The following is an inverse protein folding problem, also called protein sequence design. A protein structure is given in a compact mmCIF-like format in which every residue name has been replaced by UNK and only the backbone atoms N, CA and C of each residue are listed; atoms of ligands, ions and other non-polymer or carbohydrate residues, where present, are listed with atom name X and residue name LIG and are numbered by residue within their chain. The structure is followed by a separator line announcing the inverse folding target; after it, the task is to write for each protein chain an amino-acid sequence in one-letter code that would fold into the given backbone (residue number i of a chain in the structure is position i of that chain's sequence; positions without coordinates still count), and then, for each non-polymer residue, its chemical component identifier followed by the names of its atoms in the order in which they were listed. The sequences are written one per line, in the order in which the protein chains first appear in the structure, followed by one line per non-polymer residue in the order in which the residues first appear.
data_IF_664192591043
#
_entry.id   IF_664192591043
#
_cell.length_a   1.000
_cell.length_b   1.000
_cell.length_c   1.000
_cell.angle_alpha   90.00
_cell.angle_beta   90.00
_cell.angle_gamma   90.00
#
_symmetry.space_group_name_H-M   'P 1'
#
loop_
_entity.id
_entity.type
_entity.pdbx_description
1 polymer ?
#
# COMPACT_ATOMS: atom_id res chain seq x y z
N UNK A 1 -61.72 -17.28 29.28
CA UNK A 1 -60.87 -15.93 28.80
C UNK A 1 -59.50 -16.12 29.12
N UNK A 2 -58.39 -16.24 27.88
CA UNK A 2 -57.25 -16.95 27.61
C UNK A 2 -56.91 -14.97 27.13
N UNK A 3 -55.73 -14.69 27.79
CA UNK A 3 -55.12 -13.37 27.64
C UNK A 3 -54.00 -14.48 26.45
N UNK A 4 -53.86 -13.56 24.97
CA UNK A 4 -52.81 -14.28 24.50
C UNK A 4 -51.83 -12.93 24.84
N UNK A 5 -50.40 -13.19 25.50
CA UNK A 5 -49.40 -11.78 25.33
C UNK A 5 -48.46 -12.26 23.73
N UNK A 6 -48.36 -11.06 23.22
CA UNK A 6 -48.07 -11.07 22.13
C UNK A 6 -46.54 -10.41 22.19
N UNK A 7 -45.91 -10.70 22.34
CA UNK A 7 -44.31 -10.61 22.21
C UNK A 7 -43.69 -9.73 21.47
N UNK A 8 -43.23 -8.71 21.12
CA UNK A 8 -42.56 -7.61 19.89
C UNK A 8 -41.25 -8.41 19.76
N UNK A 9 -40.88 -8.70 19.43
CA UNK A 9 -39.26 -9.06 19.50
C UNK A 9 -38.73 -8.16 18.58
N UNK A 10 -38.22 -6.56 19.04
CA UNK A 10 -37.63 -6.12 18.30
C UNK A 10 -36.19 -5.94 18.00
N UNK A 11 -35.54 -6.61 16.34
CA UNK A 11 -34.11 -6.90 16.03
C UNK A 11 -33.80 -5.10 15.59
N UNK A 12 -32.91 -5.17 16.84
CA UNK A 12 -32.20 -3.93 16.66
C UNK A 12 -31.16 -4.18 15.52
N UNK A 13 -30.85 -3.92 14.63
CA UNK A 13 -30.13 -3.87 14.07
C UNK A 13 -28.96 -3.02 13.94
N UNK A 14 -27.67 -3.51 14.00
CA UNK A 14 -26.89 -2.41 14.72
C UNK A 14 -25.89 -2.16 13.58
N UNK A 15 -26.42 -1.18 13.19
CA UNK A 15 -25.61 -0.61 11.57
C UNK A 15 -23.79 -0.66 12.13
N UNK A 16 -23.28 -0.95 11.90
CA UNK A 16 -21.71 -1.13 12.45
C UNK A 16 -21.29 -0.07 11.20
N UNK A 17 -20.99 1.19 11.57
CA UNK A 17 -20.45 2.22 11.03
C UNK A 17 -19.15 2.19 10.89
N UNK A 18 -18.65 1.26 9.66
CA UNK A 18 -17.07 1.50 9.03
C UNK A 18 -16.34 3.12 9.47
N UNK A 19 -16.28 3.39 10.24
CA UNK A 19 -15.47 4.83 10.88
C UNK A 19 -14.49 4.79 10.18
N UNK A 20 -14.37 5.81 8.75
CA UNK A 20 -13.02 5.73 8.07
C UNK A 20 -12.31 6.27 9.05
N UNK A 21 -10.94 5.34 8.88
CA UNK A 21 -9.52 6.51 9.79
C UNK A 21 -8.97 7.75 8.62
N UNK A 22 -9.46 8.64 10.16
CA UNK A 22 -8.83 10.30 9.30
C UNK A 22 -6.98 9.93 9.34
N UNK A 23 -6.52 10.49 8.41
CA UNK A 23 -5.53 10.52 8.39
C UNK A 23 -4.75 11.78 8.40
N UNK A 24 -4.05 12.29 9.14
CA UNK A 24 -3.40 13.43 9.56
C UNK A 24 -1.70 13.44 9.41
N UNK A 25 -1.23 14.94 8.89
CA UNK A 25 -0.11 15.48 8.33
C UNK A 25 -0.19 16.13 9.71
N UNK A 26 1.64 15.88 10.20
CA UNK A 26 1.98 17.89 10.56
C UNK A 26 3.79 17.88 10.01
N UNK A 27 4.00 18.66 10.17
CA UNK A 27 5.61 19.54 9.70
C UNK A 27 5.98 19.91 11.07
N UNK A 28 7.09 19.06 12.13
CA UNK A 28 7.54 19.73 12.84
C UNK A 28 8.43 20.98 12.66
N UNK A 29 9.28 21.35 13.24
CA UNK A 29 9.51 22.73 14.07
C UNK A 29 11.19 22.68 12.84
N UNK A 30 11.45 21.49 12.22
CA UNK A 30 12.86 21.46 11.59
C UNK A 30 12.27 21.11 10.11
N UNK A 31 11.18 20.85 10.31
CA UNK A 31 10.57 20.76 8.59
C UNK A 31 10.61 19.60 8.25
N UNK A 32 10.74 18.35 9.20
CA UNK A 32 10.29 17.07 8.69
C UNK A 32 8.87 17.17 8.46
N UNK A 33 8.01 16.25 7.32
CA UNK A 33 6.42 15.59 7.88
C UNK A 33 6.15 14.52 7.83
N UNK A 34 5.46 14.39 8.93
CA UNK A 34 4.73 13.25 9.61
C UNK A 34 3.29 12.69 9.25
N UNK A 35 3.32 11.44 9.00
CA UNK A 35 1.89 11.23 8.64
C UNK A 35 1.37 9.98 9.99
N UNK A 36 0.12 10.04 10.12
CA UNK A 36 0.11 9.78 11.06
C UNK A 36 -2.01 8.89 11.45
N UNK A 37 -2.57 8.28 11.58
CA UNK A 37 -4.07 8.10 12.25
C UNK A 37 -4.35 8.57 13.38
N UNK A 38 -3.11 8.78 14.29
CA UNK A 38 -3.68 9.33 16.06
C UNK A 38 -3.60 11.19 15.65
N UNK A 39 -4.81 11.30 16.30
CA UNK A 39 -5.31 12.75 16.36
C UNK A 39 -4.05 13.83 17.67
N UNK A 40 -3.31 14.44 16.92
CA UNK A 40 -1.88 15.04 17.84
C UNK A 40 -2.47 16.28 18.45
N UNK A 41 -2.08 16.50 19.64
CA UNK A 41 -2.48 17.95 20.33
C UNK A 41 -2.10 19.03 19.34
N UNK A 42 -2.45 19.47 18.88
CA UNK A 42 -2.77 21.01 18.19
C UNK A 42 -2.06 22.07 16.91
N UNK A 43 -1.70 21.22 16.00
CA UNK A 43 -0.59 21.39 15.04
C UNK A 43 -1.07 20.35 13.57
N UNK A 44 -2.31 19.93 13.78
CA UNK A 44 -2.86 18.83 12.73
C UNK A 44 -3.24 19.33 11.93
N UNK A 45 -2.76 19.30 10.78
CA UNK A 45 -3.46 20.14 9.12
C UNK A 45 -4.27 18.59 8.88
N UNK A 46 -5.49 18.24 8.80
CA UNK A 46 -6.21 17.47 8.61
C UNK A 46 -6.43 17.40 6.80
N UNK A 47 -5.47 16.17 6.62
CA UNK A 47 -5.37 15.97 4.97
C UNK A 47 -7.25 15.54 4.78
N UNK A 48 -7.87 16.42 3.78
CA UNK A 48 -9.58 16.92 3.78
C UNK A 48 -9.33 15.12 3.81
N UNK A 49 -10.65 14.31 4.33
CA UNK A 49 -11.08 12.98 4.29
C UNK A 49 -11.60 12.78 2.58
N UNK A 50 -10.61 11.92 2.22
CA UNK A 50 -10.45 11.03 0.91
C UNK A 50 -12.10 10.41 1.43
N UNK A 51 -12.79 11.07 0.69
CA UNK A 51 -13.91 10.24 0.15
C UNK A 51 -14.19 9.21 -0.41
N UNK A 52 -13.95 7.91 -0.04
CA UNK A 52 -13.87 7.05 -0.69
C UNK A 52 -14.78 7.13 -2.14
N UNK A 53 -14.36 7.41 -3.05
CA UNK A 53 -15.16 6.91 -4.12
C UNK A 53 -15.54 5.59 -4.78
N UNK A 54 -16.33 5.06 -4.37
CA UNK A 54 -16.49 3.53 -4.83
C UNK A 54 -16.98 3.61 -6.23
N UNK A 55 -16.36 4.25 -7.26
CA UNK A 55 -16.38 4.37 -8.84
C UNK A 55 -15.99 2.44 -8.99
N UNK A 56 -17.06 1.73 -9.27
CA UNK A 56 -16.41 0.87 -10.02
C UNK A 56 -15.38 0.82 -10.94
N UNK A 57 -14.43 -0.74 -10.98
CA UNK A 57 -13.45 -0.66 -12.06
C UNK A 57 -13.96 -0.22 -13.50
N UNK A 58 -13.96 0.71 -13.53
CA UNK A 58 -13.88 0.70 -15.12
C UNK A 58 -12.61 1.49 -15.90
N UNK A 59 -12.20 1.27 -17.20
CA UNK A 59 -11.66 1.28 -18.10
C UNK A 59 -10.16 2.22 -17.73
N UNK A 60 -9.85 2.72 -16.23
CA UNK A 60 -9.00 3.79 -16.37
C UNK A 60 -7.60 3.17 -15.71
N UNK A 61 -7.74 1.54 -15.54
CA UNK A 61 -6.63 1.26 -14.92
C UNK A 61 -5.42 1.29 -15.57
N UNK A 62 -5.85 0.85 -17.23
CA UNK A 62 -4.77 0.94 -18.29
C UNK A 62 -4.49 2.10 -18.58
N UNK A 63 -5.14 3.65 -18.53
CA UNK A 63 -5.04 4.84 -18.39
C UNK A 63 -3.75 5.38 -17.57
N UNK A 64 -4.16 5.09 -16.65
CA UNK A 64 -3.15 5.10 -15.28
C UNK A 64 -2.15 4.48 -15.43
N UNK A 65 -1.89 2.87 -15.95
CA UNK A 65 -0.66 2.37 -15.69
C UNK A 65 0.49 3.14 -16.80
N UNK A 66 0.00 3.57 -17.81
CA UNK A 66 0.67 4.33 -19.01
C UNK A 66 1.22 6.00 -18.86
N UNK A 67 0.72 6.52 -17.70
CA UNK A 67 1.04 7.60 -17.03
C UNK A 67 2.39 7.31 -15.99
N UNK A 68 2.50 6.15 -15.16
CA UNK A 68 3.85 5.92 -15.04
C UNK A 68 5.11 4.93 -15.60
N UNK A 69 4.97 4.71 -16.53
CA UNK A 69 5.83 4.19 -17.49
C UNK A 69 7.03 4.49 -17.08
N UNK A 70 7.14 5.84 -17.59
CA UNK A 70 8.62 6.31 -17.94
C UNK A 70 9.24 6.70 -15.96
N UNK A 71 8.59 6.57 -15.51
CA UNK A 71 8.75 6.71 -13.77
C UNK A 71 9.42 5.43 -13.53
N UNK A 72 8.29 4.41 -13.58
CA UNK A 72 9.08 3.22 -13.43
C UNK A 72 10.25 2.37 -14.20
N UNK A 73 10.38 2.92 -15.20
CA UNK A 73 11.88 2.82 -15.80
C UNK A 73 12.80 3.25 -15.28
N UNK A 74 12.94 4.19 -14.99
CA UNK A 74 13.58 5.42 -14.60
C UNK A 74 13.93 5.13 -12.78
N UNK A 75 13.42 4.38 -12.46
CA UNK A 75 13.13 3.77 -10.69
C UNK A 75 13.92 2.17 -10.87
N UNK A 76 13.64 1.61 -12.01
CA UNK A 76 13.85 0.48 -12.38
C UNK A 76 15.48 0.45 -12.62
N UNK A 77 15.81 1.44 -13.79
CA UNK A 77 16.90 1.39 -13.69
C UNK A 77 17.79 1.86 -12.68
N UNK A 78 17.72 2.84 -12.10
CA UNK A 78 18.48 3.60 -10.69
C UNK A 78 18.50 2.65 -10.07
N UNK A 79 17.74 1.71 -9.42
CA UNK A 79 17.72 0.73 -8.17
C UNK A 79 18.20 -0.65 -8.85
N UNK A 80 18.41 -0.75 -9.54
CA UNK A 80 18.44 -2.52 -10.24
C UNK A 80 17.28 -3.37 -9.64
N UNK A 81 15.95 -2.86 -10.45
CA UNK A 81 14.88 -3.71 -9.97
C UNK A 81 14.38 -3.89 -11.06
N UNK A 82 13.84 -5.11 -11.67
CA UNK A 82 12.58 -5.63 -12.90
C UNK A 82 11.88 -4.48 -12.77
N UNK A 83 11.64 -4.19 -13.84
CA UNK A 83 10.81 -2.84 -14.21
C UNK A 83 9.07 -3.75 -14.59
N UNK A 84 9.21 -5.07 -14.74
CA UNK A 84 8.05 -5.80 -14.68
C UNK A 84 7.19 -5.77 -13.11
N UNK A 85 8.54 -6.84 -12.01
CA UNK A 85 8.44 -6.77 -10.86
C UNK A 85 7.78 -5.36 -10.19
N UNK A 86 8.49 -4.41 -10.61
CA UNK A 86 7.94 -2.77 -10.22
C UNK A 86 6.62 -2.69 -10.05
N UNK A 87 6.13 -2.53 -12.00
CA UNK A 87 4.45 -3.06 -11.71
C UNK A 87 3.47 -3.70 -11.49
N UNK A 88 4.23 -5.23 -11.16
CA UNK A 88 3.74 -6.07 -10.23
C UNK A 88 3.02 -6.32 -9.05
N UNK A 89 4.28 -5.15 -8.41
CA UNK A 89 4.11 -4.60 -6.86
C UNK A 89 3.17 -3.46 -6.86
N UNK A 90 3.36 -2.58 -7.78
CA UNK A 90 2.14 -1.52 -7.57
C UNK A 90 0.89 -1.74 -7.84
N UNK A 91 0.72 -2.78 -8.89
CA UNK A 91 -0.59 -3.98 -9.50
C UNK A 91 -1.18 -4.32 -7.69
N UNK A 92 -0.03 -5.00 -7.28
CA UNK A 92 -0.64 -5.58 -6.09
C UNK A 92 -1.34 -4.72 -4.78
N UNK A 93 -0.65 -3.46 -4.50
CA UNK A 93 -0.62 -2.60 -3.13
C UNK A 93 -1.61 -1.68 -3.65
N UNK A 94 -2.06 -1.24 -4.80
CA UNK A 94 -2.90 0.04 -5.24
C UNK A 94 -3.92 -0.20 -6.78
N UNK A 95 -3.57 -1.01 -7.49
CA UNK A 95 -3.97 -1.37 -8.78
C UNK A 95 -3.63 0.13 -9.22
N UNK A 96 -2.89 0.60 -9.30
CA UNK A 96 -2.18 1.95 -9.75
C UNK A 96 -2.89 3.41 -9.59
N UNK A 97 -3.70 3.27 -8.21
CA UNK A 97 -3.97 4.46 -7.64
C UNK A 97 -3.06 5.15 -6.96
N UNK A 98 -2.50 6.05 -6.89
CA UNK A 98 -1.72 7.05 -6.55
C UNK A 98 -2.79 7.86 -5.17
N UNK A 99 -3.65 7.70 -5.04
CA UNK A 99 -4.35 8.63 -3.72
C UNK A 99 -4.79 6.70 -2.99
N UNK A 100 -4.15 5.83 -3.41
CA UNK A 100 -4.48 4.79 -2.40
C UNK A 100 -4.20 4.67 -1.03
N UNK A 101 -4.62 4.48 0.29
CA UNK A 101 -4.75 4.75 1.61
C UNK A 101 -5.21 3.34 2.12
N UNK A 102 -4.19 2.64 2.72
CA UNK A 102 -4.66 1.17 3.35
C UNK A 102 -5.11 1.59 4.80
N UNK A 103 -6.04 0.59 5.08
CA UNK A 103 -6.70 0.85 6.55
C UNK A 103 -5.50 0.66 7.45
N UNK A 104 -4.63 0.38 7.33
CA UNK A 104 -3.24 0.24 8.23
C UNK A 104 -2.37 1.79 8.13
N UNK A 105 -2.76 2.69 7.05
CA UNK A 105 -2.06 3.68 6.93
C UNK A 105 -0.82 3.77 5.86
N UNK A 106 -0.52 2.54 5.01
CA UNK A 106 -0.02 3.09 3.82
C UNK A 106 -0.61 3.67 2.53
N UNK A 107 0.40 4.82 1.85
CA UNK A 107 0.40 5.39 1.28
C UNK A 107 0.81 5.22 -0.21
N UNK A 108 0.01 5.92 -1.16
CA UNK A 108 0.31 6.04 -2.83
C UNK A 108 0.46 4.79 -3.48
N UNK A 109 0.95 4.89 -4.33
CA UNK A 109 1.18 3.80 -5.41
C UNK A 109 1.73 2.11 -5.33
N UNK A 110 3.12 2.34 -3.81
CA UNK A 110 3.63 1.44 -3.62
C UNK A 110 3.34 0.94 -2.00
N UNK A 111 2.29 1.81 -1.62
CA UNK A 111 1.66 1.60 -0.37
C UNK A 111 2.99 1.65 0.79
N UNK A 112 3.48 2.85 0.39
CA UNK A 112 4.59 3.03 1.75
C UNK A 112 3.95 3.42 3.01
N UNK A 113 4.68 2.26 4.09
CA UNK A 113 4.21 2.93 5.23
C UNK A 113 5.05 4.61 5.90
N UNK A 114 4.00 5.14 7.11
CA UNK A 114 4.70 6.70 7.21
C UNK A 114 5.89 6.42 7.79
N UNK A 115 6.79 5.56 8.48
CA UNK A 115 7.94 5.46 8.74
C UNK A 115 8.97 4.95 7.32
N UNK A 116 8.42 3.96 6.85
CA UNK A 116 9.39 4.16 5.38
C UNK A 116 9.38 5.09 4.66
N UNK A 117 8.43 5.91 4.40
CA UNK A 117 8.68 6.90 3.57
C UNK A 117 9.33 8.04 4.21
N UNK A 118 9.46 8.15 5.45
CA UNK A 118 10.60 9.13 5.56
C UNK A 118 11.59 8.65 5.96
N UNK A 119 12.00 7.17 6.19
CA UNK A 119 13.47 6.83 6.14
C UNK A 119 14.29 6.84 4.77
N UNK A 120 13.16 7.25 3.83
CA UNK A 120 13.09 7.33 2.25
C UNK A 120 13.53 8.40 1.69
N UNK A 121 13.25 9.25 2.29
CA UNK A 121 13.12 10.68 2.41
C UNK A 121 12.04 11.03 1.54
N UNK A 122 10.53 10.20 1.58
CA UNK A 122 9.82 10.95 0.40
C UNK A 122 9.19 12.32 1.64
N UNK A 123 8.65 13.66 0.40
CA UNK A 123 8.11 14.32 1.45
C UNK A 123 6.81 14.48 1.14
N UNK A 124 6.04 13.89 -0.28
CA UNK A 124 4.71 13.64 -0.59
C UNK A 124 4.67 12.44 -1.18
N UNK A 125 3.72 11.40 -0.17
CA UNK A 125 3.89 10.14 -0.56
C UNK A 125 2.62 9.59 -1.73
N UNK A 126 1.86 10.73 -1.73
CA UNK A 126 0.97 10.59 -3.07
C UNK A 126 1.52 11.29 -4.57
N UNK A 127 2.74 11.88 -4.46
CA UNK A 127 3.50 12.12 -5.53
C UNK A 127 4.12 10.99 -6.56
N UNK A 128 3.48 10.65 -7.58
CA UNK A 128 3.98 9.31 -8.43
C UNK A 128 4.88 9.19 -8.17
N UNK A 129 6.28 9.74 -8.59
CA UNK A 129 7.81 10.23 -8.76
C UNK A 129 8.08 9.57 -7.12
N UNK A 130 7.70 10.10 -5.98
CA UNK A 130 9.04 10.01 -5.21
C UNK A 130 8.27 8.81 -4.68
N UNK A 131 6.95 8.68 -4.66
CA UNK A 131 7.13 7.04 -4.19
C UNK A 131 7.16 6.16 -4.90
N UNK A 132 7.07 5.90 -6.46
CA UNK A 132 7.74 4.72 -7.17
C UNK A 132 9.14 4.94 -6.72
N UNK A 133 10.06 5.80 -6.52
CA UNK A 133 11.36 5.77 -6.39
C UNK A 133 11.18 5.45 -5.38
N UNK A 134 11.32 5.93 -4.02
CA UNK A 134 10.76 5.36 -2.69
C UNK A 134 10.85 4.24 -2.52
N UNK A 135 9.95 3.85 -3.01
CA UNK A 135 9.22 1.95 -3.36
C UNK A 135 10.02 1.21 -3.56
N UNK A 136 10.56 1.46 -4.80
CA UNK A 136 11.88 0.66 -5.75
C UNK A 136 13.20 0.91 -5.19
N UNK A 137 13.35 1.83 -4.73
CA UNK A 137 14.92 1.86 -3.36
C UNK A 137 14.26 1.11 -2.42
N UNK A 138 13.29 0.58 -1.60
CA UNK A 138 13.33 0.01 -0.90
C UNK A 138 13.31 -1.70 -0.66
N UNK A 139 12.55 -1.57 -2.17
CA UNK A 139 12.60 -3.48 -2.92
C UNK A 139 13.65 -3.82 -2.86
N UNK A 140 14.51 -2.73 -4.00
CA UNK A 140 15.78 -3.24 -4.22
C UNK A 140 16.72 -3.55 -2.80
N UNK A 141 16.84 -2.78 -1.94
CA UNK A 141 17.23 -2.72 -0.72
C UNK A 141 17.20 -4.32 -0.09
N UNK A 142 16.01 -4.76 -0.18
CA UNK A 142 15.18 -5.87 0.84
C UNK A 142 16.02 -6.84 -0.31
N UNK A 143 16.18 -6.46 -1.47
CA UNK A 143 16.63 -7.68 -2.95
C UNK A 143 17.49 -7.87 -1.81
N UNK A 144 19.15 -6.75 -2.11
CA UNK A 144 20.53 -7.16 -1.71
C UNK A 144 20.86 -7.92 -0.45
N UNK A 145 19.55 -7.42 1.00
CA UNK A 145 19.61 -8.15 1.90
C UNK A 145 19.75 -9.09 2.08
N UNK A 146 18.55 -9.97 1.40
CA UNK A 146 17.91 -11.33 0.88
C UNK A 146 18.24 -12.52 0.04
N UNK A 147 19.62 -11.74 -0.28
CA UNK A 147 20.56 -12.69 -1.58
C UNK A 147 19.61 -12.90 -3.17
N UNK A 148 18.68 -11.81 -3.34
CA UNK A 148 17.71 -12.35 -4.15
C UNK A 148 16.63 -13.04 -3.93
N UNK A 149 16.53 -13.50 -2.75
CA UNK A 149 15.53 -14.49 -3.12
C UNK A 149 14.24 -13.21 -2.69
N UNK A 150 13.70 -13.53 -4.01
CA UNK A 150 12.62 -12.52 -4.67
C UNK A 150 11.30 -13.17 -3.63
N UNK A 151 10.83 -14.44 -3.39
CA UNK A 151 9.96 -14.60 -2.36
C UNK A 151 9.93 -13.38 -1.03
N UNK A 152 11.06 -14.43 -0.68
CA UNK A 152 11.65 -13.59 0.90
C UNK A 152 11.32 -12.14 0.48
N UNK A 153 11.92 -11.21 -0.20
CA UNK A 153 11.88 -9.79 -0.56
C UNK A 153 10.92 -9.11 -0.33
N UNK A 154 9.53 -9.92 -1.07
CA UNK A 154 8.27 -9.72 -1.17
C UNK A 154 7.60 -9.67 -0.02
N UNK A 155 7.63 -10.69 0.90
CA UNK A 155 7.30 -11.00 2.44
C UNK A 155 7.90 -9.61 3.45
N UNK A 156 9.27 -9.73 3.11
CA UNK A 156 10.32 -8.42 3.97
C UNK A 156 8.88 -6.89 3.17
N UNK A 157 9.12 -6.61 2.42
CA UNK A 157 8.61 -6.10 1.93
C UNK A 157 6.67 -5.94 2.27
N UNK A 158 6.23 -6.71 2.61
CA UNK A 158 4.56 -6.81 3.31
C UNK A 158 4.73 -6.68 4.59
N UNK A 159 5.52 -7.58 5.19
CA UNK A 159 5.30 -8.04 6.49
C UNK A 159 6.53 -7.01 7.48
N UNK A 160 7.33 -6.37 6.67
CA UNK A 160 8.24 -5.79 6.96
C UNK A 160 9.61 -6.70 7.41
N UNK A 161 11.02 -6.13 7.42
CA UNK A 161 12.04 -7.35 7.66
C UNK A 161 12.10 -7.73 8.85
N UNK A 162 12.00 -7.27 9.80
CA UNK A 162 12.37 -7.58 11.00
C UNK A 162 11.61 -9.51 11.37
N UNK A 163 10.07 -9.59 10.35
CA UNK A 163 9.53 -10.49 10.77
C UNK A 163 10.41 -11.61 9.99
N UNK A 164 11.03 -11.10 8.97
CA UNK A 164 11.25 -12.28 7.70
C UNK A 164 12.66 -12.28 8.39
N UNK A 165 13.85 -11.27 8.70
CA UNK A 165 14.73 -11.67 8.69
C UNK A 165 15.47 -13.16 9.90
N UNK A 166 16.66 -13.90 9.31
CA UNK A 166 16.79 -15.07 10.18
C UNK A 166 15.68 -16.40 9.94
N UNK A 167 14.70 -16.19 8.97
CA UNK A 167 14.16 -17.82 8.09
C UNK A 167 14.25 -17.53 7.07
N UNK A 168 14.19 -19.25 7.15
CA UNK A 168 14.54 -19.97 6.04
C UNK A 168 13.50 -19.54 5.14
N UNK A 169 12.31 -19.54 5.05
CA UNK A 169 10.34 -19.38 4.59
C UNK A 169 10.09 -18.26 4.98
N UNK A 170 8.62 -17.97 4.51
CA UNK A 170 8.13 -16.71 4.20
C UNK A 170 7.33 -17.26 5.62
N UNK A 171 7.23 -16.22 6.48
CA UNK A 171 6.39 -16.08 7.71
C UNK A 171 4.66 -16.80 7.62
N UNK A 172 4.40 -17.37 7.98
CA UNK A 172 3.41 -17.86 8.70
C UNK A 172 1.77 -17.28 8.93
N UNK A 173 2.54 -15.94 7.87
CA UNK A 173 1.08 -14.52 7.94
C UNK A 173 0.44 -15.00 6.62
N UNK A 174 -0.71 -15.49 7.25
CA UNK A 174 -1.76 -15.39 5.75
C UNK A 174 -1.62 -14.40 4.89
N UNK A 175 -1.70 -13.19 5.15
CA UNK A 175 -1.69 -12.05 4.31
C UNK A 175 -0.42 -11.74 3.50
N UNK A 176 0.42 -12.19 4.02
CA UNK A 176 1.85 -12.11 3.60
C UNK A 176 1.87 -12.97 2.23
N UNK A 177 1.39 -13.79 2.79
CA UNK A 177 1.40 -15.74 1.93
C UNK A 177 0.53 -15.30 0.74
N UNK A 178 -0.32 -14.66 0.91
CA UNK A 178 -0.99 -14.26 -0.28
C UNK A 178 -0.65 -12.97 -1.11
N UNK A 179 -0.14 -11.83 -0.28
CA UNK A 179 0.38 -10.92 -1.25
C UNK A 179 1.93 -11.24 -2.01
N UNK A 180 2.99 -12.55 -1.58
CA UNK A 180 3.80 -12.96 -2.16
C UNK A 180 3.01 -13.72 -3.49
N UNK A 181 2.11 -14.27 -3.25
CA UNK A 181 1.73 -15.29 -4.25
C UNK A 181 1.04 -14.55 -5.85
N UNK A 182 0.61 -13.27 -5.46
CA UNK A 182 -0.28 -12.43 -6.27
C UNK A 182 0.63 -11.31 -6.78
N UNK A 183 1.67 -10.88 -6.07
CA UNK A 183 2.64 -10.76 -6.66
C UNK A 183 3.46 -11.17 -7.92
N UNK A 184 3.96 -12.52 -7.47
CA UNK A 184 4.82 -13.74 -8.10
C UNK A 184 3.81 -13.91 -9.67
N UNK A 185 2.24 -13.90 -9.43
CA UNK A 185 1.11 -14.20 -10.87
C UNK A 185 1.49 -12.75 -11.35
N UNK A 186 0.85 -11.41 -10.89
CA UNK A 186 0.89 -10.66 -11.95
C UNK A 186 2.57 -9.92 -12.39
N UNK A 187 3.69 -10.79 -11.32
CA UNK A 187 5.52 -10.69 -12.26
C UNK A 187 5.26 -11.66 -13.69
N UNK A 188 4.41 -12.60 -13.38
CA UNK A 188 4.65 -13.77 -14.53
C UNK A 188 3.92 -13.21 -15.54
N UNK A 189 2.77 -12.75 -15.31
CA UNK A 189 1.41 -11.56 -16.88
C UNK A 189 2.35 -10.50 -16.56
N UNK A 190 3.08 -10.13 -16.50
CA UNK A 190 3.80 -9.05 -16.93
C UNK A 190 4.81 -9.09 -18.02
N UNK A 191 5.93 -10.05 -17.64
CA UNK A 191 6.71 -10.26 -18.47
C UNK A 191 6.19 -11.17 -19.55
N UNK A 192 5.31 -12.14 -19.53
CA UNK A 192 4.60 -12.65 -20.76
C UNK A 192 3.79 -11.61 -21.93
N UNK A 193 4.08 -9.96 -21.57
CA UNK A 193 3.52 -9.61 -22.18
C UNK A 193 4.73 -8.65 -23.52
N UNK A 194 3.91 -8.63 -24.66
CA UNK A 194 5.08 -8.12 -25.70
C UNK A 194 5.30 -6.98 -24.84
N UNK A 195 6.81 -6.36 -25.28
CA UNK A 195 7.37 -5.13 -24.74
C UNK A 195 7.23 -4.26 -25.91
N UNK A 196 5.83 -3.02 -25.75
CA UNK A 196 5.63 -2.12 -26.85
C UNK A 196 6.50 -0.73 -26.74
#
# INVERSE_FOLDING_TARGET
MRIISLIFLVFLYSVSASAAADFYCFTDGEGNTYYTNVPGNGRVKVLLPIKKSITKPSSSSSLNRKAYESIITSASQRFAVDADLVRAVIKAESNFDYRAVSPKGALGLMQLMPATAQEMAVTNPFDPEENIHAGVRYLGELLQLLNRDLPMALAAYNAGPGRVFGRNEIPPIEETRNYVKRVMMYYEDFKGRPKI
#
